data_IF_766519871845
#
_entry.id   IF_766519871845
#
_cell.length_a   1.000
_cell.length_b   1.000
_cell.length_c   1.000
_cell.angle_alpha   90.00
_cell.angle_beta   90.00
_cell.angle_gamma   90.00
#
_symmetry.space_group_name_H-M   'P 1'
#
loop_
_entity.id
_entity.type
_entity.pdbx_description
1 polymer ?
#
# COMPACT_ATOMS: atom_id res chain seq x y z
N UNK A 1 -15.30 -13.38 -1.30
CA UNK A 1 -14.24 -13.41 -2.23
C UNK A 1 -13.27 -14.05 -2.47
N UNK A 2 -12.92 -15.00 -2.93
CA UNK A 2 -12.37 -16.09 -3.30
C UNK A 2 -10.74 -15.67 -4.07
N UNK A 3 -9.69 -15.62 -3.17
CA UNK A 3 -8.57 -14.85 -3.99
C UNK A 3 -8.23 -16.64 -4.59
N UNK A 4 -7.81 -16.72 -5.68
CA UNK A 4 -7.21 -17.53 -6.46
C UNK A 4 -5.49 -17.98 -6.38
N UNK A 5 -4.75 -17.67 -5.99
CA UNK A 5 -3.61 -18.02 -5.79
C UNK A 5 -3.47 -17.78 -3.88
N UNK A 6 -2.79 -18.34 -3.40
CA UNK A 6 -2.20 -18.22 -2.08
C UNK A 6 -1.18 -17.41 -1.51
N UNK A 7 -0.76 -16.70 -0.49
CA UNK A 7 0.11 -15.60 0.04
C UNK A 7 1.79 -15.79 -0.65
N UNK A 8 2.16 -17.06 -0.69
CA UNK A 8 3.16 -17.53 -1.01
C UNK A 8 3.23 -17.29 -2.20
N UNK A 9 2.09 -17.82 -3.07
CA UNK A 9 2.15 -17.90 -5.13
C UNK A 9 2.52 -16.42 -5.04
N UNK A 10 1.73 -14.97 -4.86
CA UNK A 10 1.43 -14.32 -5.03
C UNK A 10 3.03 -13.38 -4.59
N UNK A 11 3.74 -13.62 -3.27
CA UNK A 11 5.05 -13.12 -3.11
C UNK A 11 5.72 -13.55 -4.38
N UNK A 12 6.09 -14.85 -4.38
CA UNK A 12 7.36 -15.01 -5.92
C UNK A 12 6.44 -14.73 -7.02
N UNK A 13 5.21 -14.11 -7.35
CA UNK A 13 4.56 -13.14 -8.23
C UNK A 13 5.25 -12.07 -8.41
N UNK A 14 5.36 -11.28 -7.19
CA UNK A 14 5.89 -9.85 -6.34
C UNK A 14 7.44 -10.03 -6.93
N UNK A 15 7.92 -10.95 -6.54
CA UNK A 15 9.92 -11.37 -6.95
C UNK A 15 9.78 -11.27 -8.19
N UNK A 16 8.85 -12.04 -9.35
CA UNK A 16 9.12 -12.25 -10.92
C UNK A 16 9.33 -10.90 -11.19
N UNK A 17 8.22 -10.16 -10.60
CA UNK A 17 8.19 -9.14 -11.97
C UNK A 17 8.95 -7.24 -10.92
N UNK A 18 9.17 -7.69 -9.59
CA UNK A 18 10.36 -6.74 -9.17
C UNK A 18 11.53 -7.44 -8.35
N UNK A 19 12.48 -6.80 -8.91
CA UNK A 19 13.67 -7.42 -8.52
C UNK A 19 14.49 -6.39 -7.94
N UNK A 20 14.08 -5.26 -7.22
CA UNK A 20 14.80 -4.79 -6.57
C UNK A 20 14.04 -5.24 -4.59
N UNK A 21 15.38 -5.36 -4.36
CA UNK A 21 15.05 -5.96 -2.68
C UNK A 21 14.39 -4.74 -1.81
N UNK A 22 14.48 -3.18 -2.32
CA UNK A 22 13.71 -2.16 -1.34
C UNK A 22 12.51 -1.57 -1.94
N UNK A 23 12.04 -2.57 -3.09
CA UNK A 23 10.92 -2.09 -3.67
C UNK A 23 10.33 -3.17 -2.66
N UNK A 24 10.60 -4.40 -2.48
CA UNK A 24 9.92 -5.26 -1.81
C UNK A 24 9.33 -5.08 -0.61
N UNK A 25 10.53 -4.43 0.13
CA UNK A 25 9.77 -3.65 1.56
C UNK A 25 8.55 -3.00 1.46
N UNK A 26 8.63 -2.05 0.68
CA UNK A 26 7.23 -1.68 0.55
C UNK A 26 5.92 -2.30 0.52
N UNK A 27 5.95 -3.54 -0.72
CA UNK A 27 5.09 -4.64 -0.97
C UNK A 27 4.41 -4.87 0.68
N UNK A 28 5.55 -5.88 1.49
CA UNK A 28 5.53 -6.38 2.50
C UNK A 28 4.63 -5.49 3.83
N UNK A 29 5.20 -4.69 3.95
CA UNK A 29 4.43 -2.93 4.73
C UNK A 29 2.97 -3.02 3.89
N UNK A 30 2.87 -2.78 2.84
CA UNK A 30 1.59 -2.20 2.29
C UNK A 30 0.25 -3.42 2.89
N UNK A 31 1.16 -4.99 2.58
CA UNK A 31 0.34 -5.74 2.89
C UNK A 31 -0.18 -6.18 3.93
N UNK A 32 0.94 -6.01 5.05
CA UNK A 32 0.69 -5.91 6.81
C UNK A 32 -0.36 -4.37 6.71
N UNK A 33 -0.53 -3.20 6.43
CA UNK A 33 -0.96 -2.40 6.75
C UNK A 33 -2.48 -2.44 6.50
N UNK A 34 -2.56 -2.89 5.14
CA UNK A 34 -3.89 -2.81 4.58
C UNK A 34 -4.87 -3.98 4.89
N UNK A 35 -4.04 -5.56 5.64
CA UNK A 35 -4.71 -6.03 5.89
C UNK A 35 -5.10 -5.70 7.85
N UNK A 36 -4.34 -5.19 8.43
CA UNK A 36 -4.62 -4.73 9.92
C UNK A 36 -5.76 -3.07 9.65
N UNK A 37 -5.76 -2.40 8.91
CA UNK A 37 -6.44 -1.26 8.73
C UNK A 37 -8.05 -2.36 7.87
N UNK A 38 -8.17 -3.04 7.26
CA UNK A 38 -9.36 -3.69 6.91
C UNK A 38 -10.02 -4.64 7.85
N UNK A 39 -9.29 -5.20 8.73
CA UNK A 39 -9.26 -6.01 10.09
C UNK A 39 -10.31 -5.11 10.97
N UNK A 40 -9.35 -4.00 11.29
CA UNK A 40 -10.17 -3.10 12.44
C UNK A 40 -11.42 -2.49 11.76
N UNK A 41 -11.74 -2.22 10.51
CA UNK A 41 -12.94 -1.98 9.82
C UNK A 41 -14.01 -2.56 9.93
N UNK A 42 -13.87 -3.99 10.12
CA UNK A 42 -14.49 -5.35 9.61
C UNK A 42 -14.25 -5.36 8.03
N UNK A 43 -13.61 -5.31 7.24
CA UNK A 43 -13.51 -5.56 6.14
C UNK A 43 -12.63 -7.41 5.98
N UNK A 44 -12.45 -8.20 5.13
CA UNK A 44 -11.38 -8.84 5.00
C UNK A 44 -10.30 -8.75 5.05
N UNK A 45 -9.35 -9.06 6.04
CA UNK A 45 -8.08 -8.67 5.56
C UNK A 45 -7.13 -9.30 5.28
N UNK A 46 -7.64 -10.73 4.38
CA UNK A 46 -6.40 -11.72 3.63
C UNK A 46 -6.92 -11.10 2.16
N UNK A 47 -7.98 -10.50 2.01
CA UNK A 47 -8.23 -9.73 0.66
C UNK A 47 -7.58 -8.64 0.21
N UNK A 48 -7.36 -7.80 1.50
CA UNK A 48 -6.56 -6.35 1.47
C UNK A 48 -5.18 -6.51 1.85
N UNK A 49 -4.73 -7.70 2.10
CA UNK A 49 -3.80 -7.73 2.25
C UNK A 49 -3.16 -8.27 0.64
N UNK A 50 -3.58 -8.79 0.37
CA UNK A 50 -3.36 -9.56 -1.00
C UNK A 50 -3.71 -8.23 -1.70
N UNK A 51 -4.30 -6.96 -1.62
CA UNK A 51 -3.91 -5.77 -2.46
C UNK A 51 -3.13 -5.40 -2.21
N UNK A 52 -2.62 -4.88 -1.11
CA UNK A 52 -1.32 -4.38 -0.65
C UNK A 52 -0.43 -5.26 -0.98
N UNK A 53 0.02 -6.61 -1.29
CA UNK A 53 1.04 -6.99 -1.12
C UNK A 53 1.27 -6.78 -3.29
N UNK A 54 0.10 -7.04 -3.88
CA UNK A 54 0.12 -7.25 -5.43
C UNK A 54 0.09 -5.35 -5.93
N UNK A 55 -0.33 -4.59 -5.27
CA UNK A 55 -0.99 -3.30 -5.70
C UNK A 55 -0.04 -2.45 -7.13
N UNK A 56 1.70 -2.91 -6.65
CA UNK A 56 2.65 -2.63 -7.85
C UNK A 56 3.06 -3.76 -8.38
N UNK A 57 2.30 -4.70 -8.39
CA UNK A 57 2.97 -6.17 -9.59
C UNK A 57 3.88 -5.80 -10.84
N UNK A 58 3.16 -4.33 -10.91
CA UNK A 58 3.92 -3.92 -12.58
C UNK A 58 4.96 -3.13 -12.58
N UNK A 59 5.14 -2.69 -11.36
CA UNK A 59 6.37 -1.74 -10.56
C UNK A 59 7.63 -2.04 -11.89
N UNK A 60 8.14 -3.15 -11.45
CA UNK A 60 10.00 -3.62 -12.10
C UNK A 60 9.32 -3.24 -13.36
N UNK A 61 9.07 -3.44 -13.97
CA UNK A 61 8.67 -3.26 -15.55
C UNK A 61 8.16 -1.89 -16.03
N UNK A 62 7.64 -1.29 -15.29
CA UNK A 62 6.99 0.29 -15.66
C UNK A 62 8.18 1.11 -15.23
N UNK A 63 8.85 0.83 -14.33
CA UNK A 63 9.22 2.18 -12.91
C UNK A 63 9.81 3.31 -14.03
N UNK A 64 10.86 3.07 -15.06
CA UNK A 64 11.49 3.70 -15.88
C UNK A 64 10.55 4.82 -16.73
N UNK A 65 8.93 4.16 -16.95
CA UNK A 65 8.33 5.52 -17.31
C UNK A 65 7.48 5.27 -16.02
N UNK A 66 7.01 5.79 -15.24
CA UNK A 66 5.76 5.67 -14.42
C UNK A 66 4.65 5.96 -15.05
N UNK A 67 4.36 6.52 -15.92
CA UNK A 67 2.97 6.65 -16.96
C UNK A 67 2.40 5.50 -17.39
N UNK A 68 3.28 4.36 -17.75
CA UNK A 68 2.67 3.09 -17.69
C UNK A 68 2.91 2.46 -16.75
N UNK A 69 2.78 2.91 -15.60
CA UNK A 69 2.15 2.04 -14.08
C UNK A 69 0.57 1.79 -14.08
N UNK A 70 0.58 0.41 -14.00
CA UNK A 70 -0.69 -0.26 -13.91
C UNK A 70 -1.05 -0.60 -14.94
N UNK A 71 -0.45 -0.23 -16.25
CA UNK A 71 -0.88 -0.72 -17.86
C UNK A 71 -0.39 -2.20 -17.98
N UNK A 72 0.06 -3.12 -17.24
CA UNK A 72 0.36 -4.53 -17.34
C UNK A 72 -0.35 -5.59 -16.06
N UNK A 73 -0.48 -4.56 -15.16
CA UNK A 73 -0.72 -5.48 -13.41
C UNK A 73 -2.46 -6.20 -13.88
N UNK A 74 -3.46 -5.48 -14.75
CA UNK A 74 -4.70 -5.93 -15.32
C UNK A 74 -4.60 -7.29 -15.67
N UNK A 75 -3.28 -7.54 -17.05
CA UNK A 75 -2.98 -8.58 -17.82
C UNK A 75 -2.58 -9.51 -16.66
N UNK A 76 -1.40 -8.91 -15.73
CA UNK A 76 -0.60 -10.28 -15.29
C UNK A 76 -1.41 -10.87 -14.23
N UNK A 77 -2.87 -9.61 -13.39
CA UNK A 77 -3.76 -10.36 -12.39
C UNK A 77 -4.58 -11.48 -13.19
N UNK A 78 -5.50 -11.01 -14.37
CA UNK A 78 -6.38 -12.18 -15.38
C UNK A 78 -5.75 -13.11 -15.28
N UNK A 79 -4.22 -13.10 -15.73
CA UNK A 79 -3.61 -14.61 -16.06
C UNK A 79 -3.29 -15.27 -14.54
N UNK A 80 -3.70 -14.86 -13.73
CA UNK A 80 -3.46 -15.81 -12.18
C UNK A 80 -5.13 -16.46 -11.63
N UNK A 81 -6.09 -15.73 -12.47
CA UNK A 81 -7.41 -16.02 -12.18
C UNK A 81 -7.88 -14.92 -11.33
N UNK A 82 -7.32 -13.73 -11.01
CA UNK A 82 -7.84 -12.59 -10.16
C UNK A 82 -9.33 -11.84 -10.68
N UNK A 83 -10.35 -11.85 -10.26
CA UNK A 83 -11.81 -11.02 -10.87
C UNK A 83 -11.70 -9.52 -11.50
N UNK A 84 -12.07 -9.07 -12.29
CA UNK A 84 -12.21 -7.62 -12.56
C UNK A 84 -12.58 -6.47 -11.83
N UNK A 85 -13.34 -7.29 -10.59
CA UNK A 85 -13.10 -5.99 -9.05
C UNK A 85 -11.95 -6.00 -8.23
N UNK A 86 -11.44 -7.08 -7.84
CA UNK A 86 -10.35 -7.13 -7.09
C UNK A 86 -9.04 -6.19 -8.32
N UNK A 87 -9.21 -6.48 -9.96
CA UNK A 87 -8.43 -5.91 -10.68
C UNK A 87 -8.52 -3.95 -10.76
N UNK A 88 -9.87 -3.87 -10.54
CA UNK A 88 -10.36 -3.03 -10.55
C UNK A 88 -9.88 -1.94 -9.24
N UNK A 89 -9.96 -2.91 -8.61
CA UNK A 89 -9.61 -2.42 -6.77
C UNK A 89 -8.53 -2.17 -7.07
N UNK A 90 -7.31 -2.67 -7.36
CA UNK A 90 -6.00 -2.65 -7.63
C UNK A 90 -5.66 -1.46 -7.82
N UNK A 91 -5.87 -1.33 -9.70
CA UNK A 91 -5.86 -0.11 -10.19
C UNK A 91 -6.03 1.14 -9.33
N UNK A 92 -7.15 1.43 -8.48
CA UNK A 92 -7.62 2.72 -7.88
C UNK A 92 -7.18 3.34 -7.13
N UNK A 93 -5.63 3.02 -6.66
CA UNK A 93 -4.53 3.45 -6.22
C UNK A 93 -3.92 4.56 -6.97
N UNK A 94 -3.81 4.06 -8.01
CA UNK A 94 -3.32 5.06 -9.36
C UNK A 94 -4.03 5.90 -9.84
N UNK A 95 -5.28 6.18 -9.40
CA UNK A 95 -6.32 7.35 -9.73
C UNK A 95 -5.96 8.92 -9.06
N UNK A 96 -5.81 9.63 -10.10
CA UNK A 96 -5.51 10.90 -9.87
C UNK A 96 -3.90 11.07 -9.90
N UNK A 97 -3.17 10.00 -10.39
CA UNK A 97 -1.73 9.96 -11.48
C UNK A 97 -2.00 10.16 -12.88
N UNK A 98 -0.93 10.84 -12.79
CA UNK A 98 -0.78 10.58 -14.45
C UNK A 98 0.01 9.27 -15.18
N UNK A 99 -0.90 8.19 -14.69
CA UNK A 99 -0.32 6.70 -15.13
C UNK A 99 -1.86 6.13 -15.71
N UNK A 100 -1.30 5.15 -16.94
CA UNK A 100 -2.17 4.37 -17.37
C UNK A 100 -3.82 4.67 -17.74
N UNK A 101 -3.87 6.26 -17.89
CA UNK A 101 -4.68 6.80 -18.03
C UNK A 101 -5.87 7.49 -16.88
N UNK A 102 -5.57 7.28 -16.02
CA UNK A 102 -6.02 7.41 -14.48
C UNK A 102 -6.02 8.82 -13.83
N UNK A 103 -5.63 10.16 -14.65
CA UNK A 103 -5.66 11.47 -13.95
C UNK A 103 -6.41 11.76 -13.40
N UNK A 104 -7.47 11.57 -14.35
CA UNK A 104 -8.82 12.25 -13.79
C UNK A 104 -10.25 11.11 -13.41
N UNK A 105 -9.72 10.03 -13.00
CA UNK A 105 -10.13 9.46 -12.07
C UNK A 105 -10.48 9.58 -10.66
N UNK A 106 -11.03 9.45 -9.68
CA UNK A 106 -11.43 9.92 -8.34
C UNK A 106 -11.55 8.47 -7.83
N UNK A 107 -11.00 8.38 -6.95
CA UNK A 107 -11.35 7.35 -5.80
C UNK A 107 -12.94 7.70 -5.12
N UNK A 108 -13.78 7.21 -4.75
CA UNK A 108 -14.96 7.28 -4.14
C UNK A 108 -15.55 6.38 -2.68
N UNK A 109 -14.92 5.01 -2.99
CA UNK A 109 -15.57 3.85 -2.27
C UNK A 109 -14.65 3.62 -0.89
N UNK A 110 -15.08 2.94 0.09
CA UNK A 110 -14.10 2.57 1.36
C UNK A 110 -13.23 2.06 1.07
N UNK A 111 -13.09 0.57 -0.01
CA UNK A 111 -12.46 -0.19 -0.02
C UNK A 111 -11.20 0.71 -0.90
N UNK A 112 -11.36 1.20 -1.46
CA UNK A 112 -10.53 2.05 -3.11
C UNK A 112 -9.32 2.89 -1.41
N UNK A 113 -9.99 3.83 -0.50
CA UNK A 113 -9.65 4.39 -0.04
C UNK A 113 -8.56 3.57 0.67
N UNK A 114 -9.13 2.01 1.62
CA UNK A 114 -8.28 1.71 2.76
C UNK A 114 -7.13 1.45 1.78
N UNK A 115 -7.22 0.78 0.56
CA UNK A 115 -6.03 0.63 -0.06
C UNK A 115 -5.40 1.77 -0.42
N UNK A 116 -5.12 2.75 -0.99
CA UNK A 116 -4.18 3.83 -0.92
C UNK A 116 -3.87 4.97 0.17
N UNK A 117 -4.69 4.55 1.12
CA UNK A 117 -3.34 5.57 1.97
C UNK A 117 -3.40 4.29 3.29
N UNK A 118 -3.34 3.02 2.85
CA UNK A 118 -2.67 1.88 3.73
C UNK A 118 -1.67 1.78 2.83
N UNK A 119 -1.22 1.73 1.41
CA UNK A 119 -0.15 1.87 0.70
C UNK A 119 0.81 2.91 0.79
N UNK A 120 0.08 4.27 0.78
CA UNK A 120 1.02 5.44 0.47
C UNK A 120 1.16 5.65 2.21
N UNK A 121 0.34 5.57 3.43
CA UNK A 121 1.34 5.85 4.71
C UNK A 121 2.51 4.81 5.15
N UNK A 122 2.64 3.68 4.83
CA UNK A 122 4.20 2.88 4.86
C UNK A 122 5.86 4.03 4.59
N UNK A 123 5.45 4.76 3.31
CA UNK A 123 6.81 5.35 3.08
C UNK A 123 7.06 6.51 4.45
N UNK A 124 5.97 7.35 4.51
CA UNK A 124 6.42 8.15 5.63
C UNK A 124 6.73 6.99 7.53
N UNK A 125 5.88 6.15 7.43
CA UNK A 125 6.23 5.46 8.68
C UNK A 125 7.69 4.76 9.03
N UNK A 126 8.44 3.91 7.37
CA UNK A 126 9.44 3.80 7.32
C UNK A 126 10.70 4.35 7.27
N UNK A 127 10.71 5.72 6.55
CA UNK A 127 11.16 6.76 6.69
C UNK A 127 11.63 7.44 8.44
N UNK A 128 10.46 7.50 9.04
CA UNK A 128 10.31 7.82 10.42
C UNK A 128 11.10 6.64 11.05
N UNK A 129 10.88 5.63 10.69
CA UNK A 129 11.53 4.38 11.78
C UNK A 129 12.93 4.69 11.11
N UNK A 130 13.58 4.84 10.33
CA UNK A 130 14.97 4.75 9.97
C UNK A 130 15.53 6.02 10.53
N UNK A 131 14.55 7.34 10.51
CA UNK A 131 15.26 8.23 11.51
C UNK A 131 15.70 8.32 12.96
N UNK A 132 14.49 7.35 13.32
CA UNK A 132 14.83 6.91 14.57
C UNK A 132 15.64 5.93 15.14
N UNK A 133 15.93 4.86 14.04
CA UNK A 133 16.82 3.85 14.21
C UNK A 133 16.26 2.58 14.77
N UNK A 134 14.80 2.96 14.27
CA UNK A 134 13.95 1.46 14.26
C UNK A 134 12.19 1.69 14.66
N UNK A 135 11.38 1.36 14.47
CA UNK A 135 9.86 1.11 14.49
C UNK A 135 9.37 0.73 16.23
N UNK A 136 10.21 0.16 17.53
CA UNK A 136 9.71 0.18 18.15
C UNK A 136 9.56 1.72 19.18
N UNK A 137 8.55 1.66 19.79
CA UNK A 137 7.85 2.72 20.78
C UNK A 137 7.76 4.23 19.25
N UNK A 138 7.43 4.09 18.82
CA UNK A 138 6.75 4.95 17.43
C UNK A 138 5.38 5.26 17.78
N UNK A 139 4.98 6.44 18.40
CA UNK A 139 3.84 7.60 19.10
C UNK A 139 3.09 8.03 17.97
N UNK A 140 1.84 7.95 17.71
CA UNK A 140 1.55 8.86 16.87
C UNK A 140 1.44 10.39 16.64
N UNK A 141 1.53 10.67 18.39
CA UNK A 141 2.15 12.17 18.09
C UNK A 141 3.11 12.68 17.25
N UNK A 142 4.49 11.44 17.31
CA UNK A 142 5.60 12.03 16.95
C UNK A 142 4.95 11.52 14.98
N UNK A 143 4.48 10.57 14.34
CA UNK A 143 4.30 10.51 13.28
C UNK A 143 3.73 12.03 12.92
N UNK A 144 2.17 12.03 13.46
CA UNK A 144 1.74 13.06 12.88
C UNK A 144 2.49 14.40 12.72
N UNK A 145 3.56 14.65 13.65
CA UNK A 145 4.19 15.55 13.85
C UNK A 145 5.21 16.14 12.55
N UNK A 146 6.09 14.35 11.53
CA UNK A 146 6.40 14.26 10.20
C UNK A 146 5.52 14.41 9.13
N UNK A 147 4.55 13.86 9.50
CA UNK A 147 3.25 13.93 8.26
C UNK A 147 3.05 15.81 8.40
N UNK A 148 2.61 16.60 9.37
CA UNK A 148 2.50 17.35 8.66
C UNK A 148 3.97 18.20 8.35
N UNK A 149 5.07 18.04 8.25
CA UNK A 149 6.21 18.32 7.50
C UNK A 149 6.58 18.19 6.19
N UNK A 150 6.31 18.55 5.13
CA UNK A 150 5.68 18.70 3.73
C UNK A 150 7.30 18.05 3.34
N UNK A 151 8.66 18.64 4.03
CA UNK A 151 9.85 17.88 3.47
C UNK A 151 10.31 16.65 3.65
N UNK A 152 9.75 16.67 5.20
CA UNK A 152 10.23 14.73 5.63
C UNK A 152 9.34 14.22 4.73
N UNK A 153 9.96 12.94 4.19
CA UNK A 153 9.62 12.18 3.15
C UNK A 153 8.40 12.99 1.82
N UNK A 154 9.11 13.42 1.22
CA UNK A 154 8.65 14.41 0.35
C UNK A 154 7.90 13.76 -0.90
N UNK A 155 7.68 12.56 -0.81
CA UNK A 155 7.20 11.65 -2.05
C UNK A 155 5.99 11.22 -1.30
N UNK A 156 5.93 11.40 -0.26
CA UNK A 156 4.35 10.95 0.43
C UNK A 156 3.73 11.47 -0.19
N UNK A 157 2.55 11.13 -0.74
CA UNK A 157 0.91 11.88 -1.01
C UNK A 157 -0.19 11.57 0.30
N UNK A 158 0.41 12.92 0.80
CA UNK A 158 -0.54 13.09 2.26
C UNK A 158 -1.85 13.34 2.09
N UNK A 159 -1.89 14.15 1.07
CA UNK A 159 -3.87 13.67 0.85
C UNK A 159 -4.59 12.82 0.46
N UNK A 160 -3.48 11.82 -0.29
CA UNK A 160 -3.90 10.27 -0.25
C UNK A 160 -4.54 10.02 1.03
N UNK A 161 -3.72 9.78 2.01
CA UNK A 161 -3.13 9.07 3.48
C UNK A 161 -4.67 9.38 4.06
N UNK A 162 -4.72 10.68 4.09
CA UNK A 162 -6.17 11.01 4.48
C UNK A 162 -7.63 11.14 4.12
N UNK A 163 -7.37 10.23 2.79
CA UNK A 163 -8.55 10.07 2.59
C UNK A 163 -9.35 8.88 3.52
N UNK A 164 -8.28 8.15 4.27
CA UNK A 164 -8.87 7.09 5.04
C UNK A 164 -10.10 7.70 6.45
N UNK A 165 -10.17 9.08 6.54
CA UNK A 165 -11.35 9.86 7.16
C UNK A 165 -12.24 9.34 7.29
N UNK A 166 -12.57 9.29 5.55
CA UNK A 166 -13.80 8.33 5.08
C UNK A 166 -14.16 7.47 5.31
N UNK A 167 -13.48 6.75 6.10
CA UNK A 167 -13.53 4.97 6.73
C UNK A 167 -13.67 4.83 8.19
N UNK A 168 -12.42 5.69 8.89
CA UNK A 168 -11.95 5.68 10.09
C UNK A 168 -11.04 6.56 10.44
N UNK A 169 -10.93 6.72 11.84
CA UNK A 169 -10.30 8.20 13.03
C UNK A 169 -9.02 7.91 12.05
N UNK A 170 -8.16 9.01 12.40
CA UNK A 170 -6.70 9.15 11.43
C UNK A 170 -5.89 8.75 12.50
N UNK A 171 -6.38 8.99 13.69
CA UNK A 171 -5.21 8.72 14.36
C UNK A 171 -5.33 7.02 15.10
N UNK A 172 -6.32 6.64 15.06
CA UNK A 172 -6.54 5.29 15.33
C UNK A 172 -6.22 4.04 13.82
N UNK A 173 -6.01 4.79 12.56
CA UNK A 173 -5.24 4.89 11.13
C UNK A 173 -3.91 4.54 11.23
N UNK A 174 -3.24 5.60 12.47
CA UNK A 174 -1.99 5.84 12.20
C UNK A 174 -1.46 4.92 12.82
N UNK A 175 -2.04 4.55 14.31
CA UNK A 175 -1.64 3.64 15.43
C UNK A 175 -1.65 2.04 14.84
N UNK A 176 -2.34 1.92 13.86
CA UNK A 176 -3.19 0.29 13.33
C UNK A 176 -1.66 0.23 12.25
N UNK A 177 -1.38 1.36 11.35
CA UNK A 177 -0.06 1.40 10.97
C UNK A 177 1.06 1.29 11.86
N UNK A 178 0.92 2.29 12.32
CA UNK A 178 2.89 1.70 13.11
C UNK A 178 2.87 0.29 13.72
N UNK A 179 1.40 -0.54 14.23
CA UNK A 179 1.75 -1.88 14.76
C UNK A 179 2.29 -2.43 13.95
N UNK A 180 1.39 -2.51 12.37
CA UNK A 180 1.56 -3.24 11.30
C UNK A 180 3.00 -3.62 10.79
N UNK A 181 3.65 -2.35 10.87
CA UNK A 181 5.03 -2.33 10.21
C UNK A 181 6.17 -3.25 11.15
N UNK A 182 5.47 -2.63 12.63
CA UNK A 182 6.41 -2.78 13.48
C UNK A 182 6.29 -4.16 13.94
N UNK A 183 5.22 -5.39 13.29
CA UNK A 183 4.73 -6.72 13.54
C UNK A 183 5.72 -7.33 12.67
N UNK A 184 5.96 -7.07 11.46
CA UNK A 184 6.97 -7.32 10.49
C UNK A 184 8.19 -6.46 10.77
N UNK A 185 8.28 -5.86 11.27
CA UNK A 185 10.07 -5.31 11.36
C UNK A 185 11.65 -5.61 11.05
N UNK A 186 11.50 -7.02 11.25
CA UNK A 186 12.64 -8.20 11.23
C UNK A 186 12.66 -7.95 9.37
N UNK A 187 11.36 -8.45 8.87
CA UNK A 187 11.14 -8.80 7.62
C UNK A 187 11.64 -7.80 6.77
N UNK A 188 11.15 -6.01 7.01
CA UNK A 188 11.52 -4.52 6.37
C UNK A 188 12.85 -3.92 6.93
N UNK A 189 14.02 -4.56 8.00
CA UNK A 189 15.29 -3.97 8.15
C UNK A 189 14.76 -2.73 8.85
N UNK A 190 13.70 -2.85 9.94
CA UNK A 190 13.84 -2.26 10.91
C UNK A 190 13.56 -2.50 12.25
#
# INVERSE_FOLDING_TARGET
MTLPITRDEALELVKKYNSDERDLIHYLESEAVCRAVAEKVGENGEYFGMLGLLHDIDWGITKDDTKEHLTKAPDILREKGFDEEFIRLLVSHGYGFDCAGLLNKKRSEKKEFILAAGETVTGIIHAYALMRGGVEGMEVKGLKKKFKDKRFAAGCHREIVREIESVTDFDEFLEVAIEAIASIKKEVGL
#
